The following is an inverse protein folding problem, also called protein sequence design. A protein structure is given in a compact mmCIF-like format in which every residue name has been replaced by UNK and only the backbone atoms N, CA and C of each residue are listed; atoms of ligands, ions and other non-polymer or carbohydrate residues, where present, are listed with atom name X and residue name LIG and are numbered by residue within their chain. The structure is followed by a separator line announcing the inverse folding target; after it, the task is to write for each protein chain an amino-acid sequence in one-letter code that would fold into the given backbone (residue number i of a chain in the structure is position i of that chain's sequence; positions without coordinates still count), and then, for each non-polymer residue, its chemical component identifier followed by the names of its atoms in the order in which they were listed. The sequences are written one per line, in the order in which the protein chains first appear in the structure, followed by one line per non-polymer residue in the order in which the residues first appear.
data_IF_869679618845
#
_entry.id   IF_869679618845
#
_cell.length_a   1.000
_cell.length_b   1.000
_cell.length_c   1.000
_cell.angle_alpha   90.00
_cell.angle_beta   90.00
_cell.angle_gamma   90.00
#
_symmetry.space_group_name_H-M   'P 1'
#
loop_
_entity.id
_entity.type
_entity.pdbx_description
1 polymer ?
#
# COMPACT_ATOMS: atom_id res chain seq x y z
N UNK A 1 -3.55 6.18 -14.13
CA UNK A 1 -2.78 4.56 -12.99
C UNK A 1 -3.41 3.49 -13.79
N UNK A 2 -2.90 2.75 -13.87
CA UNK A 2 -3.53 1.14 -14.39
C UNK A 2 -3.32 0.33 -13.05
N UNK A 3 -4.16 -0.23 -12.70
CA UNK A 3 -3.97 -1.63 -12.15
C UNK A 3 -3.49 -2.88 -13.02
N UNK A 4 -3.22 -3.86 -12.19
CA UNK A 4 -2.74 -5.04 -12.57
C UNK A 4 -4.33 -5.17 -12.40
N UNK A 5 -4.93 -6.47 -13.28
CA UNK A 5 -6.01 -7.25 -13.04
C UNK A 5 -6.23 -8.17 -12.74
N UNK A 6 -4.88 -8.56 -11.57
CA UNK A 6 -5.27 -10.05 -11.34
C UNK A 6 -3.73 -9.65 -10.45
N UNK A 7 -4.05 -10.09 -9.10
CA UNK A 7 -2.47 -10.06 -8.19
C UNK A 7 -2.82 -11.26 -7.44
N UNK A 8 -1.26 -12.33 -6.78
CA UNK A 8 -1.64 -12.80 -5.99
C UNK A 8 -1.87 -12.51 -4.37
N UNK A 9 -2.79 -13.38 -3.54
CA UNK A 9 -3.33 -12.95 -2.42
C UNK A 9 -1.92 -12.59 -1.65
N UNK A 10 -2.57 -10.88 -1.24
CA UNK A 10 -1.55 -10.43 0.03
C UNK A 10 -2.26 -8.90 -0.20
N UNK A 11 -0.80 -8.40 0.11
CA UNK A 11 -0.76 -6.90 0.21
C UNK A 11 0.05 -5.84 -0.18
N UNK A 12 0.06 -4.94 -0.77
CA UNK A 12 0.79 -3.93 -1.81
C UNK A 12 1.17 -2.81 -1.41
N UNK A 13 2.09 -2.40 -1.63
CA UNK A 13 2.15 -1.12 -1.30
C UNK A 13 2.85 -0.35 -3.12
N UNK A 14 2.32 0.52 -3.39
CA UNK A 14 2.80 0.78 -4.77
C UNK A 14 2.92 2.23 -4.63
N UNK A 15 3.76 2.80 -4.53
CA UNK A 15 4.11 4.47 -4.49
C UNK A 15 4.32 5.13 -5.52
N UNK A 16 3.55 6.40 -6.37
CA UNK A 16 3.88 6.97 -7.67
C UNK A 16 3.76 7.94 -7.44
N UNK A 17 4.15 8.88 -8.45
CA UNK A 17 4.47 10.63 -8.34
C UNK A 17 3.03 10.71 -9.32
N UNK A 18 2.33 11.37 -8.84
CA UNK A 18 1.29 12.80 -9.16
C UNK A 18 2.11 14.24 -9.66
N UNK A 19 1.63 14.51 -10.65
CA UNK A 19 2.23 15.57 -11.15
C UNK A 19 0.87 16.99 -11.56
N UNK A 20 1.48 18.31 -10.94
CA UNK A 20 0.51 18.55 -11.33
C UNK A 20 0.81 20.73 -10.75
N UNK A 21 0.34 21.20 -11.25
CA UNK A 21 0.65 22.74 -11.12
C UNK A 21 2.26 22.71 -10.37
N UNK A 22 2.89 22.14 -11.79
CA UNK A 22 4.48 22.33 -11.52
C UNK A 22 5.31 21.91 -10.24
N UNK A 23 4.36 20.65 -9.42
CA UNK A 23 4.81 20.43 -8.22
C UNK A 23 4.72 18.64 -8.30
N UNK A 24 5.48 17.78 -7.66
CA UNK A 24 5.29 16.66 -7.71
C UNK A 24 4.95 16.17 -6.12
N UNK A 25 4.31 14.68 -6.09
CA UNK A 25 3.36 14.17 -4.79
C UNK A 25 3.55 13.06 -5.37
N UNK A 26 4.14 12.37 -4.12
CA UNK A 26 4.91 10.85 -3.67
C UNK A 26 3.16 10.54 -3.11
N UNK A 27 2.34 9.66 -4.01
CA UNK A 27 1.18 9.15 -3.64
C UNK A 27 2.11 8.08 -3.31
N UNK A 28 0.65 6.87 -2.19
CA UNK A 28 1.35 5.01 -1.82
C UNK A 28 -0.21 5.33 -2.45
N UNK A 29 -0.67 4.15 -2.97
CA UNK A 29 -1.55 2.80 -3.58
C UNK A 29 -1.24 1.93 -2.47
N UNK A 30 -2.15 1.27 -1.51
CA UNK A 30 -2.71 0.36 -0.66
C UNK A 30 -3.41 -0.63 -1.00
N UNK A 31 -2.68 -1.77 -1.23
CA UNK A 31 -3.89 -2.51 -2.21
C UNK A 31 -3.49 -3.84 -1.09
N UNK A 32 -5.34 -4.74 -1.04
CA UNK A 32 -5.62 -5.81 -0.87
C UNK A 32 -5.81 -6.42 -2.16
N UNK A 33 -5.22 -7.67 -2.13
CA UNK A 33 -5.91 -8.24 -3.15
C UNK A 33 -5.94 -10.13 -2.93
N UNK A 34 -7.55 -10.35 -3.03
CA UNK A 34 -7.57 -12.03 -2.60
C UNK A 34 -8.09 -12.80 -3.76
N UNK A 35 -7.46 -14.29 -3.89
CA UNK A 35 -7.85 -15.40 -4.77
C UNK A 35 -8.76 -16.29 -3.72
N UNK A 36 -9.47 -16.55 -4.10
CA UNK A 36 -10.56 -17.70 -3.76
C UNK A 36 -9.18 -19.33 -3.62
N UNK A 37 -8.49 -19.18 -4.21
CA UNK A 37 -7.59 -20.12 -3.58
C UNK A 37 -6.67 -20.01 -2.26
N UNK A 38 -6.83 -18.99 -1.98
CA UNK A 38 -6.03 -18.33 -0.30
C UNK A 38 -6.71 -19.25 0.29
N UNK A 39 -5.65 -20.29 1.03
CA UNK A 39 -5.98 -21.31 2.12
C UNK A 39 -6.94 -20.75 3.29
N UNK A 40 -6.21 -19.11 3.72
CA UNK A 40 -6.90 -18.43 4.89
C UNK A 40 -7.79 -17.99 4.61
N UNK A 41 -8.81 -17.88 3.64
CA UNK A 41 -9.61 -17.32 3.07
C UNK A 41 -10.25 -16.01 3.81
N UNK A 42 -9.81 -15.30 3.55
CA UNK A 42 -9.75 -14.23 4.26
C UNK A 42 -10.65 -13.19 3.48
N UNK A 43 -11.15 -13.16 2.27
CA UNK A 43 -12.25 -12.71 1.27
C UNK A 43 -12.26 -10.92 2.15
N UNK A 44 -13.32 -10.10 1.88
CA UNK A 44 -13.49 -8.90 2.52
C UNK A 44 -12.77 -8.84 3.24
N UNK A 45 -11.81 -7.69 3.71
CA UNK A 45 -11.32 -7.48 5.11
C UNK A 45 -11.96 -5.97 5.55
N UNK A 46 -12.47 -4.94 4.50
CA UNK A 46 -12.59 -3.98 4.43
C UNK A 46 -12.19 -2.86 5.36
N UNK A 47 -10.77 -3.00 5.19
CA UNK A 47 -9.70 -2.87 6.09
C UNK A 47 -9.81 -1.08 6.07
N UNK A 48 -9.61 -0.61 7.50
CA UNK A 48 -9.22 1.02 7.79
C UNK A 48 -8.14 1.32 8.53
N UNK A 49 -7.22 0.16 8.33
CA UNK A 49 -6.20 0.44 8.89
C UNK A 49 -4.72 0.23 7.91
N UNK A 50 -3.13 0.42 8.00
CA UNK A 50 -2.66 -0.50 7.63
C UNK A 50 -1.27 -0.21 8.66
N UNK A 51 -0.88 -1.40 9.43
CA UNK A 51 0.50 -0.68 10.03
C UNK A 51 1.98 -1.53 9.16
N UNK A 52 2.56 -0.42 9.31
CA UNK A 52 3.73 -0.63 8.86
C UNK A 52 4.69 -1.23 10.29
N UNK A 53 5.61 -1.94 10.00
CA UNK A 53 6.60 -2.86 11.25
C UNK A 53 7.80 -2.67 10.62
N UNK A 54 8.90 -1.30 11.21
CA UNK A 54 10.01 -1.31 10.60
C UNK A 54 10.84 -1.42 11.99
N UNK A 55 12.22 -2.40 11.94
CA UNK A 55 13.01 -2.34 12.88
C UNK A 55 12.54 -2.42 14.58
N UNK A 56 11.22 -3.25 14.54
CA UNK A 56 10.09 -3.44 15.76
C UNK A 56 9.43 -2.17 15.93
N UNK A 57 9.36 -1.45 15.03
CA UNK A 57 8.60 -0.08 15.05
C UNK A 57 7.65 -0.48 14.58
N UNK A 58 6.17 -0.02 15.09
CA UNK A 58 4.92 0.07 14.65
C UNK A 58 4.48 1.32 13.96
N UNK A 59 3.67 1.50 12.81
CA UNK A 59 3.71 3.09 12.51
C UNK A 59 1.87 2.46 12.02
N UNK A 60 1.15 3.33 12.47
CA UNK A 60 -0.48 2.61 11.99
C UNK A 60 -1.18 4.38 11.18
N UNK A 61 -1.13 3.67 9.69
CA UNK A 61 -2.25 5.00 8.97
C UNK A 61 -3.53 4.64 8.90
N UNK A 62 -4.40 5.49 9.27
CA UNK A 62 -5.76 5.12 9.67
C UNK A 62 -6.72 6.05 8.33
N UNK A 63 -7.07 4.98 7.88
CA UNK A 63 -7.92 5.34 6.30
C UNK A 63 -9.15 5.57 6.53
N UNK A 64 -10.10 6.73 5.37
CA UNK A 64 -10.85 6.99 5.20
C UNK A 64 -12.13 6.13 4.69
N UNK A 65 -12.94 5.35 5.69
CA UNK A 65 -13.35 4.19 4.52
C UNK A 65 -14.41 4.31 3.41
N UNK A 66 -14.80 6.01 3.31
CA UNK A 66 -15.47 6.78 2.18
C UNK A 66 -14.48 6.78 0.86
N UNK A 67 -13.16 6.67 1.52
CA UNK A 67 -12.54 6.62 0.10
C UNK A 67 -11.97 5.56 -0.38
N UNK A 68 -12.31 3.66 0.19
CA UNK A 68 -11.67 2.79 -0.19
C UNK A 68 -12.42 2.66 -1.42
N UNK A 69 -11.69 1.94 -2.44
CA UNK A 69 -11.84 1.11 -3.58
C UNK A 69 -12.44 -0.02 -3.77
N UNK A 70 -13.18 -0.51 -4.05
CA UNK A 70 -13.31 -2.12 -3.72
C UNK A 70 -13.90 -2.54 -5.43
N UNK A 71 -13.34 -3.42 -5.90
CA UNK A 71 -13.29 -4.72 -6.89
C UNK A 71 -13.63 -5.86 -6.60
N UNK A 72 -14.40 -6.68 -7.41
CA UNK A 72 -14.40 -8.39 -7.81
C UNK A 72 -14.65 -8.46 -8.98
N UNK A 73 -14.26 -9.37 -9.04
CA UNK A 73 -14.21 -10.28 -10.54
C UNK A 73 -15.58 -10.64 -10.51
N UNK A 74 -16.39 -10.96 -11.83
CA UNK A 74 -17.69 -11.42 -12.23
C UNK A 74 -17.66 -12.56 -11.21
N UNK A 75 -17.01 -13.59 -11.26
CA UNK A 75 -17.11 -14.79 -10.74
C UNK A 75 -16.67 -15.05 -9.21
N UNK A 76 -16.74 -14.10 -8.75
CA UNK A 76 -15.99 -14.05 -7.51
C UNK A 76 -15.25 -14.71 -6.59
N UNK A 77 -14.40 -14.99 -8.32
CA UNK A 77 -12.98 -15.63 -7.75
C UNK A 77 -11.96 -14.75 -7.40
N UNK A 78 -12.06 -13.65 -7.79
CA UNK A 78 -11.07 -12.38 -7.23
C UNK A 78 -11.76 -11.44 -6.53
N UNK A 79 -11.10 -10.73 -5.81
CA UNK A 79 -11.17 -9.52 -5.24
C UNK A 79 -10.43 -8.23 -4.74
N UNK A 80 -10.27 -6.99 -4.71
CA UNK A 80 -9.27 -6.75 -4.09
C UNK A 80 -10.00 -5.23 -3.56
N UNK A 81 -9.02 -4.73 -2.77
CA UNK A 81 -9.29 -3.40 -1.63
C UNK A 81 -8.80 -2.40 -1.87
N UNK A 82 -8.24 -1.34 -2.74
CA UNK A 82 -7.41 0.04 -2.71
C UNK A 82 -7.57 1.05 -1.93
N UNK A 83 -6.98 1.61 -1.40
CA UNK A 83 -7.02 2.80 -0.73
C UNK A 83 -5.35 3.73 -1.24
N UNK A 84 -6.03 5.19 -2.10
CA UNK A 84 -4.64 5.59 -2.16
C UNK A 84 -4.43 6.68 -1.34
N UNK A 85 -3.12 6.45 -0.62
CA UNK A 85 -3.14 7.75 0.77
C UNK A 85 -2.99 9.26 0.07
N UNK A 86 -2.73 9.58 1.01
CA UNK A 86 -2.88 11.39 0.94
C UNK A 86 -1.10 11.45 1.11
N UNK A 87 -0.57 12.38 0.37
CA UNK A 87 0.63 12.70 0.14
C UNK A 87 1.19 13.59 1.70
N UNK A 88 1.07 12.83 2.67
CA UNK A 88 1.21 13.77 3.99
C UNK A 88 2.46 13.70 4.62
N UNK A 89 2.85 14.33 5.90
CA UNK A 89 3.95 13.81 6.06
C UNK A 89 4.01 12.58 6.84
N UNK A 90 3.03 12.01 7.00
CA UNK A 90 3.15 10.39 8.28
C UNK A 90 3.41 9.74 7.12
N UNK A 91 2.66 9.62 5.95
CA UNK A 91 2.69 8.88 4.25
C UNK A 91 4.16 8.90 4.05
N UNK A 92 4.82 10.18 3.78
CA UNK A 92 5.65 10.33 3.07
C UNK A 92 7.54 9.86 3.94
N UNK A 93 6.95 10.09 5.32
CA UNK A 93 7.67 9.57 6.32
C UNK A 93 7.98 8.38 6.75
N UNK A 94 6.91 7.52 6.22
CA UNK A 94 6.99 5.81 5.88
C UNK A 94 7.50 5.22 4.85
N UNK A 95 7.13 5.85 3.56
CA UNK A 95 7.50 5.50 2.48
C UNK A 95 9.39 5.73 2.81
N UNK A 96 9.83 6.69 3.32
CA UNK A 96 11.13 6.93 3.38
C UNK A 96 12.04 6.18 4.00
N UNK A 97 11.04 5.14 5.12
CA UNK A 97 11.71 4.65 6.13
C UNK A 97 11.81 3.30 5.70
N UNK A 98 10.65 2.76 4.56
CA UNK A 98 10.48 1.34 3.86
C UNK A 98 12.21 1.43 3.40
N UNK A 99 12.18 2.84 2.33
CA UNK A 99 13.19 2.98 1.32
C UNK A 99 14.19 2.71 1.51
N UNK A 100 14.45 2.90 2.89
CA UNK A 100 16.30 2.85 3.55
C UNK A 100 16.19 0.76 4.29
N UNK A 101 14.74 0.36 4.47
CA UNK A 101 15.17 -0.98 5.11
C UNK A 101 15.25 -1.89 4.54
N UNK A 102 15.91 -3.14 4.81
CA UNK A 102 16.04 -4.32 3.87
C UNK A 102 14.70 -5.30 4.59
N UNK A 103 14.00 -4.99 5.18
CA UNK A 103 12.70 -5.82 5.73
C UNK A 103 12.13 -5.34 6.36
N UNK A 104 10.68 -5.39 5.97
CA UNK A 104 9.49 -4.94 6.41
C UNK A 104 8.17 -5.24 6.79
N UNK A 105 7.72 -5.79 7.72
CA UNK A 105 6.28 -6.20 7.46
C UNK A 105 5.15 -5.02 7.47
N UNK A 106 3.85 -5.50 6.74
CA UNK A 106 2.75 -4.63 7.09
C UNK A 106 1.20 -5.87 7.51
N UNK A 107 0.39 -4.65 8.31
CA UNK A 107 -0.56 -5.29 8.18
C UNK A 107 -2.04 -4.58 8.05
N UNK A 108 -2.80 -4.98 7.21
CA UNK A 108 -3.83 -4.66 6.64
C UNK A 108 -5.02 -5.10 7.61
N UNK A 109 -5.66 -4.12 7.61
CA UNK A 109 -6.36 -4.93 8.67
C UNK A 109 -7.67 -3.72 8.91
N UNK A 110 -9.28 -4.23 9.93
CA UNK A 110 -10.48 -3.88 10.07
C UNK A 110 -10.12 -3.85 11.36
N UNK A 111 -10.05 -2.75 12.01
CA UNK A 111 -10.27 -2.41 13.57
C UNK A 111 -11.17 -2.93 14.07
N UNK A 112 -10.80 -4.47 15.15
CA UNK A 112 -11.47 -5.11 15.74
C UNK A 112 -12.40 -6.36 14.82
N UNK A 113 -11.46 -6.30 14.10
CA UNK A 113 -12.24 -6.92 12.81
C UNK A 113 -11.01 -8.15 12.11
N UNK A 114 -11.12 -8.37 10.72
CA UNK A 114 -9.75 -9.18 10.14
C UNK A 114 -9.02 -8.46 9.90
N UNK A 115 -7.80 -9.56 9.43
CA UNK A 115 -6.20 -9.00 9.68
C UNK A 115 -5.86 -9.40 8.26
N UNK A 116 -4.82 -9.13 7.83
CA UNK A 116 -4.22 -9.87 6.37
C UNK A 116 -2.16 -9.21 7.03
N UNK A 117 -1.68 -10.10 7.42
CA UNK A 117 0.32 -9.76 7.57
C UNK A 117 0.52 -9.81 6.26
N UNK A 118 1.62 -9.33 5.95
CA UNK A 118 2.38 -9.47 4.80
C UNK A 118 3.92 -8.78 4.98
N UNK A 119 4.45 -9.61 4.79
CA UNK A 119 6.32 -9.47 4.32
C UNK A 119 6.24 -8.60 3.56
N UNK A 120 7.14 -7.36 3.41
CA UNK A 120 7.23 -7.13 2.03
C UNK A 120 8.55 -7.63 1.19
N UNK A 121 8.39 -7.99 -0.06
CA UNK A 121 9.57 -8.46 -0.89
C UNK A 121 10.99 -7.22 -0.99
N UNK A 122 11.87 -8.34 -1.30
CA UNK A 122 12.53 -7.21 -1.60
C UNK A 122 12.68 -6.26 -3.16
N UNK A 123 11.61 -7.06 -3.80
CA UNK A 123 11.73 -6.48 -5.16
C UNK A 123 10.45 -5.19 -4.75
N UNK A 124 10.01 -5.17 -3.69
CA UNK A 124 8.57 -4.53 -3.60
C UNK A 124 9.79 -3.05 -2.58
N UNK A 125 10.32 -3.28 -1.71
CA UNK A 125 11.15 -2.34 -1.34
C UNK A 125 12.31 -1.41 -2.32
N UNK A 126 12.55 -2.51 -2.91
CA UNK A 126 13.75 -1.61 -4.01
C UNK A 126 13.01 -1.04 -5.02
N UNK A 127 11.24 -1.27 -4.96
CA UNK A 127 10.04 -0.51 -6.28
C UNK A 127 10.08 0.87 -5.35
N UNK A 128 9.74 0.91 -3.99
CA UNK A 128 9.50 1.72 -2.95
C UNK A 128 10.65 2.41 -2.48
N UNK A 129 12.49 2.31 -2.91
CA UNK A 129 13.03 3.23 -2.71
C UNK A 129 13.62 4.14 -4.04
N UNK A 130 13.45 3.17 -5.11
CA UNK A 130 13.33 3.78 -6.42
C UNK A 130 12.76 5.03 -6.66
N UNK A 131 11.13 4.75 -6.23
CA UNK A 131 10.26 5.73 -6.62
C UNK A 131 10.56 6.93 -5.85
N UNK A 132 11.07 6.57 -4.24
CA UNK A 132 11.33 7.70 -3.02
C UNK A 132 12.25 8.52 -3.41
N UNK A 133 13.36 7.72 -4.10
CA UNK A 133 14.52 8.77 -4.64
C UNK A 133 14.45 9.62 -5.81
N UNK A 134 13.54 8.92 -6.81
CA UNK A 134 13.00 9.59 -7.88
C UNK A 134 11.91 10.83 -7.56
N UNK A 135 11.26 10.69 -6.47
CA UNK A 135 10.71 11.74 -5.98
C UNK A 135 11.56 13.03 -5.30
N UNK A 136 12.62 12.26 -4.38
CA UNK A 136 13.40 13.64 -3.78
C UNK A 136 14.30 14.55 -4.90
N UNK A 137 14.32 13.30 -5.97
CA UNK A 137 15.17 14.17 -7.24
C UNK A 137 14.33 15.29 -7.76
N UNK A 138 13.14 15.05 -7.91
CA UNK A 138 12.12 15.71 -8.97
C UNK A 138 11.61 16.86 -7.52
N UNK A 139 11.75 16.78 -6.38
CA UNK A 139 11.27 17.73 -5.95
C UNK A 139 12.39 18.96 -5.25
N UNK A 140 13.64 18.63 -5.53
CA UNK A 140 14.78 19.53 -5.33
C UNK A 140 14.75 20.02 -6.29
N UNK A 141 14.21 20.63 -7.53
CA UNK A 141 14.44 21.14 -8.36
C UNK A 141 12.70 21.98 -8.32
N UNK A 142 12.08 21.91 -7.77
CA UNK A 142 10.77 22.80 -7.80
C UNK A 142 10.97 24.16 -7.45
#
# INVERSE_FOLDING_TARGET
YDWPQRMPTGVYLRPYIAVGSGRCILKNDVCYSYSIDDPQKTAWINGDRLDVIVGGQRTTLVFDPGMMHKQMAPDAEWLMEDYVMDADAVSLAVLRQLAVSSYAEVVYYRHGGKSRQQILSAEELERIRVMVDLYELLAAQE
#
